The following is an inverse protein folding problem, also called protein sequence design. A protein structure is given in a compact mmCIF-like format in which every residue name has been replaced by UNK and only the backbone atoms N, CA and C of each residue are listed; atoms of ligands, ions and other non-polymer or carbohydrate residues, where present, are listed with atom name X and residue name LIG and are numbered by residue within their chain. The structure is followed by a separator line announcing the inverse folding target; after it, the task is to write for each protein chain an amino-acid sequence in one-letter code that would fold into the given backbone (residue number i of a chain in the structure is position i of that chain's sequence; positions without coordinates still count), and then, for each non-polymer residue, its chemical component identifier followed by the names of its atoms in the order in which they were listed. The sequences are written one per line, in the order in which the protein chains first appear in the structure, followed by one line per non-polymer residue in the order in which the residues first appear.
data_IF_005975167834
#
_entry.id   IF_005975167834
#
_cell.length_a   1.000
_cell.length_b   1.000
_cell.length_c   1.000
_cell.angle_alpha   90.00
_cell.angle_beta   90.00
_cell.angle_gamma   90.00
#
_symmetry.space_group_name_H-M   'P 1'
#
loop_
_entity.id
_entity.type
_entity.pdbx_description
1 polymer ?
#
# COMPACT_ATOMS: atom_id res chain seq x y z
N UNK A 1 -3.75 -6.89 -26.02
CA UNK A 1 -3.12 -6.04 -25.09
C UNK A 1 -4.18 -5.58 -23.95
N UNK A 2 -3.64 -5.36 -22.60
CA UNK A 2 -4.45 -5.02 -21.14
C UNK A 2 -4.53 -4.14 -21.23
N UNK A 3 -5.62 -2.99 -20.94
CA UNK A 3 -5.84 -1.60 -20.90
C UNK A 3 -6.08 -1.56 -19.39
N UNK A 4 -5.10 -0.26 -19.28
CA UNK A 4 -4.69 -0.31 -17.63
C UNK A 4 -4.86 1.06 -17.41
N UNK A 5 -5.81 1.34 -16.12
CA UNK A 5 -5.30 2.64 -15.22
C UNK A 5 -4.96 2.60 -13.99
N UNK A 6 -3.89 3.88 -13.83
CA UNK A 6 -3.11 4.29 -12.99
C UNK A 6 -3.42 5.84 -11.43
N UNK A 7 -3.73 5.02 -10.47
CA UNK A 7 -4.34 6.02 -9.44
C UNK A 7 -2.47 6.29 -8.27
N UNK A 8 -2.51 7.87 -8.79
CA UNK A 8 -1.46 8.06 -8.26
C UNK A 8 -0.14 7.78 -8.89
N UNK A 9 0.12 8.23 -10.62
CA UNK A 9 1.14 8.12 -11.32
C UNK A 9 2.02 8.59 -10.84
N UNK A 10 2.56 9.67 -10.47
CA UNK A 10 3.66 10.02 -9.90
C UNK A 10 4.31 10.09 -8.37
N UNK A 11 3.61 8.54 -8.31
CA UNK A 11 4.59 8.48 -6.58
C UNK A 11 5.33 7.40 -7.07
N UNK A 12 6.09 6.67 -5.73
CA UNK A 12 6.58 5.56 -6.14
C UNK A 12 6.55 4.51 -7.17
N UNK A 13 5.54 3.75 -6.84
CA UNK A 13 4.85 2.99 -7.21
C UNK A 13 4.31 2.86 -8.77
N UNK A 14 3.31 4.16 -9.11
CA UNK A 14 3.02 4.26 -10.48
C UNK A 14 4.34 4.89 -11.02
N UNK A 15 5.42 5.48 -10.79
CA UNK A 15 6.95 5.73 -12.05
C UNK A 15 7.26 4.53 -11.86
N UNK A 16 7.53 3.29 -11.42
CA UNK A 16 7.94 2.02 -11.34
C UNK A 16 6.96 1.11 -12.28
N UNK A 17 5.17 1.76 -11.95
CA UNK A 17 4.31 0.99 -13.33
C UNK A 17 4.40 1.12 -14.21
N UNK A 18 4.84 2.56 -14.75
CA UNK A 18 5.61 3.17 -16.16
C UNK A 18 6.52 2.44 -16.43
N UNK A 19 7.73 2.05 -16.01
CA UNK A 19 8.86 1.55 -16.09
C UNK A 19 8.21 0.18 -16.43
N UNK A 20 7.75 -0.53 -15.85
CA UNK A 20 6.88 -1.58 -16.57
C UNK A 20 6.13 -2.04 -17.58
N UNK A 21 5.21 -1.07 -17.76
CA UNK A 21 4.63 -0.47 -19.13
C UNK A 21 5.48 0.14 -20.12
N UNK A 22 6.96 0.65 -19.98
CA UNK A 22 7.75 1.13 -20.89
C UNK A 22 8.80 -0.57 -21.85
N UNK A 23 9.03 -1.75 -20.41
CA UNK A 23 9.67 -2.50 -21.22
C UNK A 23 8.43 -3.51 -21.52
N UNK A 24 7.25 -3.11 -21.42
CA UNK A 24 6.45 -4.53 -21.96
C UNK A 24 4.96 -3.81 -22.96
N UNK A 25 5.63 -2.93 -23.66
CA UNK A 25 4.39 -2.22 -24.37
C UNK A 25 3.68 -2.49 -25.62
N UNK A 26 4.05 -3.54 -25.80
CA UNK A 26 2.86 -4.35 -27.29
C UNK A 26 1.79 -5.44 -26.14
N UNK A 27 2.26 -5.11 -24.94
CA UNK A 27 1.32 -6.03 -23.97
C UNK A 27 0.15 -5.01 -23.32
N UNK A 28 0.21 -3.60 -22.91
CA UNK A 28 -0.25 -2.66 -22.39
C UNK A 28 -0.55 -1.24 -23.09
N UNK A 29 -1.15 -1.22 -22.77
CA UNK A 29 -2.26 0.30 -22.93
C UNK A 29 -2.36 1.38 -21.94
N UNK A 30 -2.01 2.26 -21.44
CA UNK A 30 -2.07 3.23 -20.38
C UNK A 30 -3.79 4.04 -20.64
N UNK A 31 -4.50 3.99 -20.15
CA UNK A 31 -6.05 4.94 -20.65
C UNK A 31 -5.92 6.10 -19.83
N UNK A 32 -6.02 6.01 -18.77
CA UNK A 32 -5.91 6.69 -17.56
C UNK A 32 -5.08 6.56 -16.35
N UNK A 33 -4.79 7.93 -16.32
CA UNK A 33 -3.83 8.22 -14.95
C UNK A 33 -4.35 9.13 -14.23
N UNK A 34 -4.26 9.44 -12.65
CA UNK A 34 -4.28 10.39 -11.69
C UNK A 34 -3.57 10.70 -11.04
N UNK A 35 -2.91 12.10 -10.45
CA UNK A 35 -2.12 12.56 -9.93
C UNK A 35 -2.63 13.93 -8.78
N UNK A 36 -1.63 14.37 -8.11
CA UNK A 36 -1.94 15.30 -7.35
C UNK A 36 -1.13 16.65 -7.43
N UNK A 37 0.04 16.66 -7.18
CA UNK A 37 1.04 18.52 -7.18
C UNK A 37 2.03 18.50 -8.11
N UNK A 38 2.31 16.98 -8.78
CA UNK A 38 3.26 17.28 -9.74
C UNK A 38 3.57 16.84 -10.77
N UNK A 39 2.98 18.61 -11.28
CA UNK A 39 2.66 18.78 -13.01
C UNK A 39 3.33 18.70 -13.80
N UNK A 40 4.88 18.81 -13.40
CA UNK A 40 5.91 18.47 -14.78
C UNK A 40 6.03 16.95 -14.99
N UNK A 41 6.43 16.32 -14.06
CA UNK A 41 6.38 14.99 -14.74
C UNK A 41 4.84 14.13 -14.91
N UNK A 42 3.35 14.69 -15.01
CA UNK A 42 2.19 14.84 -15.13
C UNK A 42 2.07 14.69 -16.70
N UNK A 43 2.97 16.03 -16.79
CA UNK A 43 3.01 15.93 -18.67
C UNK A 43 3.63 15.42 -19.01
N UNK A 44 4.89 15.07 -18.75
CA UNK A 44 5.59 14.06 -19.27
C UNK A 44 5.11 12.77 -19.34
N UNK A 45 4.39 11.70 -18.89
CA UNK A 45 3.81 11.18 -18.44
C UNK A 45 2.43 11.62 -20.01
N UNK A 46 2.27 12.48 -20.00
CA UNK A 46 0.78 12.50 -20.72
C UNK A 46 1.44 12.45 -22.26
N UNK A 47 2.85 13.14 -22.15
CA UNK A 47 3.56 13.44 -23.47
C UNK A 47 3.82 11.64 -24.17
N UNK A 48 4.32 10.93 -23.31
CA UNK A 48 4.85 9.77 -23.26
C UNK A 48 3.75 9.01 -23.96
N UNK A 49 3.26 8.98 -22.99
CA UNK A 49 1.78 7.53 -23.08
C UNK A 49 0.86 8.11 -23.73
N UNK A 50 0.34 9.41 -23.81
CA UNK A 50 -1.34 9.71 -24.75
C UNK A 50 -2.38 8.83 -23.62
N UNK A 51 -2.27 9.10 -22.21
CA UNK A 51 -3.53 8.34 -21.71
C UNK A 51 -5.12 9.56 -22.26
N UNK A 52 -5.96 8.86 -22.35
CA UNK A 52 -7.24 9.61 -22.60
C UNK A 52 -7.80 10.47 -21.14
N UNK A 53 -7.75 9.62 -20.18
CA UNK A 53 -8.30 10.62 -19.32
C UNK A 53 -6.95 10.58 -18.02
N UNK A 54 -7.19 12.21 -17.60
CA UNK A 54 -6.08 12.65 -16.53
C UNK A 54 -6.89 13.22 -15.10
N UNK A 55 -6.97 12.70 -14.51
CA UNK A 55 -7.34 13.01 -12.91
C UNK A 55 -6.54 14.00 -12.06
N UNK A 56 -6.77 15.02 -11.90
CA UNK A 56 -6.01 15.75 -10.45
C UNK A 56 -6.52 16.14 -9.14
N UNK A 57 -5.96 15.92 -8.40
CA UNK A 57 -6.58 16.20 -6.81
C UNK A 57 -6.65 17.61 -6.11
N UNK A 58 -5.81 18.13 -6.67
CA UNK A 58 -4.79 19.49 -6.16
C UNK A 58 -5.93 20.45 -7.38
N UNK A 59 -6.35 21.45 -6.94
CA UNK A 59 -7.37 22.33 -6.88
C UNK A 59 -6.23 23.32 -8.24
N UNK A 60 -5.27 23.94 -7.50
CA UNK A 60 -4.43 24.67 -8.42
C UNK A 60 -3.90 23.78 -9.52
N UNK A 61 -3.05 22.45 -9.34
CA UNK A 61 -2.36 21.93 -10.24
C UNK A 61 -3.64 21.54 -11.43
N UNK A 62 -4.95 21.63 -11.09
CA UNK A 62 -5.51 20.77 -12.08
C UNK A 62 -5.93 22.53 -13.04
N UNK A 63 -6.15 23.35 -12.65
CA UNK A 63 -5.74 24.51 -13.36
C UNK A 63 -4.44 24.99 -14.64
N UNK A 64 -3.65 24.11 -13.81
CA UNK A 64 -2.29 24.86 -14.64
C UNK A 64 -2.11 23.30 -15.26
N UNK A 65 -2.64 22.84 -15.37
CA UNK A 65 -2.55 21.30 -16.12
C UNK A 65 -3.31 21.32 -17.58
N UNK A 66 -4.89 21.76 -17.08
CA UNK A 66 -5.82 22.26 -17.91
C UNK A 66 -5.20 22.86 -18.86
N UNK A 67 -4.70 24.24 -18.97
CA UNK A 67 -4.18 25.69 -19.54
C UNK A 67 -2.51 24.91 -20.54
N UNK A 68 -1.97 24.01 -19.49
CA UNK A 68 -0.60 23.27 -20.36
C UNK A 68 -1.43 22.46 -21.59
N UNK A 69 -1.90 21.71 -21.23
CA UNK A 69 -2.75 20.50 -22.66
C UNK A 69 -3.51 21.35 -23.69
N UNK A 70 -4.16 22.43 -23.18
CA UNK A 70 -4.99 23.07 -24.10
C UNK A 70 -3.87 23.92 -25.15
N UNK A 71 -2.54 24.23 -24.04
CA UNK A 71 -1.69 25.11 -25.21
C UNK A 71 -1.03 24.25 -25.59
N UNK A 72 -0.50 23.19 -25.29
CA UNK A 72 0.27 22.15 -26.19
C UNK A 72 -0.36 21.14 -27.28
N UNK A 73 -1.98 21.26 -27.48
CA UNK A 73 -2.89 20.40 -28.31
C UNK A 73 -3.13 19.24 -27.72
N UNK A 74 -2.83 19.03 -26.66
CA UNK A 74 -2.86 17.66 -26.54
C UNK A 74 -4.33 17.05 -26.06
N UNK A 75 -4.33 15.43 -26.67
CA UNK A 75 -5.93 14.68 -26.58
C UNK A 75 -5.91 14.24 -25.30
N UNK A 76 -6.24 14.87 -24.34
CA UNK A 76 -6.36 13.78 -23.03
C UNK A 76 -7.75 14.77 -22.20
N UNK A 77 -8.55 14.17 -21.80
CA UNK A 77 -9.48 14.79 -21.14
C UNK A 77 -9.23 14.84 -19.08
N UNK A 78 -8.91 16.19 -18.78
CA UNK A 78 -8.47 16.41 -17.64
C UNK A 78 -9.45 16.97 -16.79
N UNK A 79 -9.53 16.01 -15.60
CA UNK A 79 -10.96 16.05 -14.56
C UNK A 79 -10.17 16.75 -13.45
N UNK A 80 -11.06 17.46 -12.44
CA UNK A 80 -11.05 17.64 -10.72
C UNK A 80 -11.32 16.36 -9.93
N UNK A 81 -10.64 16.37 -8.96
CA UNK A 81 -10.92 16.24 -7.63
C UNK A 81 -11.40 14.31 -7.91
N UNK A 82 -12.19 14.20 -6.70
CA UNK A 82 -12.52 12.76 -6.22
C UNK A 82 -13.34 11.69 -7.12
N UNK A 83 -14.47 12.71 -7.74
CA UNK A 83 -15.36 12.19 -8.82
C UNK A 83 -13.86 12.14 -10.11
N UNK A 84 -13.29 13.12 -10.61
CA UNK A 84 -12.09 12.42 -11.72
C UNK A 84 -11.38 11.36 -10.53
N UNK A 85 -11.23 10.85 -9.79
CA UNK A 85 -10.26 9.79 -9.06
C UNK A 85 -11.25 8.68 -9.86
N UNK A 86 -12.71 8.52 -9.32
CA UNK A 86 -13.55 7.81 -9.48
C UNK A 86 -13.84 7.43 -11.06
N UNK A 87 -13.88 8.57 -11.90
CA UNK A 87 -13.92 8.02 -13.07
C UNK A 87 -12.98 7.66 -13.94
N UNK A 88 -11.42 7.89 -13.58
CA UNK A 88 -10.68 7.09 -14.32
C UNK A 88 -10.20 5.76 -13.93
N UNK A 89 -11.28 5.64 -12.53
CA UNK A 89 -10.87 4.17 -12.12
C UNK A 89 -12.07 3.29 -12.47
N UNK A 90 -13.11 3.88 -13.15
CA UNK A 90 -13.92 3.21 -13.52
C UNK A 90 -14.76 3.43 -15.01
N UNK A 91 -13.73 3.28 -16.08
CA UNK A 91 -13.54 3.88 -17.46
C UNK A 91 -13.80 2.09 -17.92
N UNK A 92 -15.18 2.40 -18.60
CA UNK A 92 -15.70 1.14 -19.57
C UNK A 92 -14.32 0.45 -19.83
N UNK A 93 -13.69 1.03 -20.66
CA UNK A 93 -12.38 0.03 -21.49
C UNK A 93 -11.31 -0.07 -20.71
N UNK A 94 -10.73 0.01 -19.11
CA UNK A 94 -9.99 -0.51 -18.94
C UNK A 94 -10.05 -2.05 -18.46
N UNK A 95 -9.29 -2.69 -17.92
CA UNK A 95 -9.31 -4.45 -17.69
C UNK A 95 -8.68 -4.28 -16.30
N UNK A 96 -7.95 -3.20 -15.42
CA UNK A 96 -7.14 -3.11 -14.36
C UNK A 96 -6.83 -1.96 -14.03
N UNK A 97 -7.25 -1.81 -12.93
CA UNK A 97 -6.43 -0.61 -12.03
C UNK A 97 -5.38 -0.82 -11.45
N UNK A 98 -4.47 0.16 -11.49
CA UNK A 98 -3.53 0.41 -10.13
C UNK A 98 -3.34 1.03 -9.64
N UNK A 99 -3.63 0.48 -8.02
CA UNK A 99 -4.01 1.25 -7.15
C UNK A 99 -2.65 2.58 -6.25
N UNK A 100 -1.97 3.04 -6.63
CA UNK A 100 -0.84 3.43 -6.09
C UNK A 100 -1.09 4.59 -5.28
N UNK A 101 -1.91 5.29 -5.00
CA UNK A 101 -2.38 6.34 -4.38
C UNK A 101 -1.52 6.01 -2.47
N UNK A 102 -1.33 7.18 -1.64
CA UNK A 102 -1.12 7.05 -0.53
C UNK A 102 -2.44 7.32 0.38
N UNK A 103 -2.48 6.57 1.25
CA UNK A 103 -3.70 6.93 2.36
C UNK A 103 -5.27 6.11 2.45
N UNK A 104 -5.96 6.51 2.54
CA UNK A 104 -7.32 6.40 2.46
C UNK A 104 -8.17 7.16 1.29
N UNK A 105 -7.79 7.40 0.36
CA UNK A 105 -7.93 8.40 -0.95
C UNK A 105 -8.27 7.57 -1.82
N UNK A 106 -7.42 6.40 -1.72
CA UNK A 106 -7.76 5.06 -2.74
C UNK A 106 -9.03 4.57 -2.70
N UNK A 107 -9.51 4.43 -1.44
CA UNK A 107 -10.36 4.06 -0.80
C UNK A 107 -11.73 3.88 -1.95
N UNK A 108 -12.59 4.94 -2.35
CA UNK A 108 -13.77 4.94 -3.03
C UNK A 108 -13.55 4.86 -4.10
N UNK A 109 -12.34 5.22 -5.00
CA UNK A 109 -11.99 4.51 -6.41
C UNK A 109 -12.03 3.21 -6.88
N UNK A 110 -11.02 2.77 -5.64
CA UNK A 110 -10.87 1.50 -5.72
C UNK A 110 -12.16 0.47 -5.28
N UNK A 111 -13.31 0.86 -4.59
CA UNK A 111 -14.22 -0.05 -4.39
C UNK A 111 -15.65 0.27 -5.74
N UNK A 112 -15.70 1.45 -6.22
CA UNK A 112 -16.20 1.76 -7.49
C UNK A 112 -15.94 1.16 -8.55
N UNK A 113 -14.57 0.85 -8.75
CA UNK A 113 -13.74 0.47 -10.17
C UNK A 113 -14.50 -0.85 -9.50
N UNK A 114 -13.99 -1.94 -8.54
CA UNK A 114 -14.39 -3.27 -8.06
C UNK A 114 -16.09 -3.79 -8.46
N UNK A 115 -16.64 -2.72 -8.25
CA UNK A 115 -17.86 -2.57 -8.45
C UNK A 115 -18.52 -2.64 -9.87
N UNK A 116 -17.71 -1.98 -10.96
CA UNK A 116 -17.85 -2.24 -12.26
C UNK A 116 -16.50 -2.83 -12.88
N UNK A 117 -16.81 -4.22 -12.25
CA UNK A 117 -15.85 -5.52 -12.54
C UNK A 117 -14.22 -5.17 -12.98
N UNK A 118 -14.33 -4.43 -12.32
CA UNK A 118 -12.40 -4.34 -12.93
C UNK A 118 -11.32 -4.74 -11.55
N UNK A 119 -10.40 -6.07 -12.32
CA UNK A 119 -9.39 -6.12 -11.68
C UNK A 119 -8.71 -4.76 -10.77
N UNK A 120 -8.22 -5.40 -9.40
CA UNK A 120 -7.72 -4.83 -8.67
C UNK A 120 -5.69 -4.82 -8.56
N UNK A 121 -4.88 -4.63 -9.56
CA UNK A 121 -3.69 -4.46 -8.88
C UNK A 121 -3.24 -3.71 -7.59
N UNK A 122 -3.06 -3.97 -6.76
CA UNK A 122 -3.53 -3.65 -5.42
C UNK A 122 -2.00 -2.73 -4.65
N UNK A 123 -1.87 -1.66 -4.53
CA UNK A 123 -0.13 -1.16 -3.99
C UNK A 123 -0.76 -0.44 -2.82
N UNK A 124 -2.33 0.16 -2.76
CA UNK A 124 -2.74 0.78 -1.59
C UNK A 124 -2.85 0.08 -0.35
N UNK A 125 -2.44 -0.71 0.57
CA UNK A 125 -2.89 -1.30 1.64
C UNK A 125 -4.02 -0.90 2.31
N UNK A 126 -3.47 0.55 2.50
CA UNK A 126 -4.70 1.34 3.56
C UNK A 126 -6.24 1.09 3.33
N UNK A 127 -6.27 0.89 2.25
CA UNK A 127 -7.80 0.51 1.40
C UNK A 127 -8.24 -1.01 2.15
N UNK A 128 -7.73 -1.72 2.22
CA UNK A 128 -8.00 -3.14 2.93
C UNK A 128 -7.83 -3.32 4.43
N UNK A 129 -6.80 -2.08 4.79
CA UNK A 129 -6.84 -1.81 6.58
C UNK A 129 -8.15 -1.39 6.47
N UNK A 130 -8.53 -0.20 6.26
CA UNK A 130 -9.74 0.56 6.83
C UNK A 130 -10.80 -0.10 6.61
N UNK A 131 -11.52 -1.06 5.17
CA UNK A 131 -12.66 -1.25 4.71
C UNK A 131 -12.20 -2.79 4.47
N UNK A 132 -11.27 -3.92 4.63
CA UNK A 132 -10.68 -5.00 4.21
C UNK A 132 -12.78 -5.35 3.91
N UNK A 133 -13.31 -5.88 4.95
CA UNK A 133 -14.20 -6.65 4.90
C UNK A 133 -15.09 -6.51 3.70
N UNK A 134 -15.44 -4.90 3.28
CA UNK A 134 -16.54 -4.05 2.56
C UNK A 134 -15.67 -4.95 1.36
N UNK A 135 -14.50 -4.40 0.85
CA UNK A 135 -13.48 -4.47 -0.48
C UNK A 135 -13.42 -6.11 -0.59
N UNK A 136 -13.57 -7.04 0.06
CA UNK A 136 -13.54 -8.03 -0.21
C UNK A 136 -14.35 -8.62 -0.56
N UNK A 137 -15.93 -8.57 -0.04
CA UNK A 137 -17.04 -8.78 -0.07
C UNK A 137 -16.90 -8.50 -1.41
N UNK A 138 -17.11 -7.35 -1.93
CA UNK A 138 -17.31 -6.42 -3.25
C UNK A 138 -16.46 -7.42 -4.48
N UNK A 139 -15.66 -7.38 -4.08
CA UNK A 139 -14.88 -8.18 -4.87
C UNK A 139 -15.32 -9.84 -5.44
N UNK A 140 -15.61 -10.08 -4.40
CA UNK A 140 -16.59 -11.51 -4.11
C UNK A 140 -17.59 -11.61 -5.36
N UNK A 141 -18.69 -10.43 -4.62
CA UNK A 141 -19.85 -10.42 -5.37
C UNK A 141 -19.69 -10.08 -6.87
N UNK A 142 -18.70 -9.25 -7.39
CA UNK A 142 -18.67 -9.05 -8.85
C UNK A 142 -18.05 -10.00 -9.67
N UNK A 143 -17.14 -10.49 -9.06
CA UNK A 143 -16.26 -11.85 -9.68
C UNK A 143 -14.74 -11.14 -9.86
N UNK A 144 -14.18 -9.68 -9.21
CA UNK A 144 -13.24 -9.28 -9.37
C UNK A 144 -11.46 -10.31 -8.46
N UNK A 145 -10.77 -10.06 -9.50
CA UNK A 145 -9.45 -10.53 -8.41
C UNK A 145 -8.34 -9.08 -8.16
N UNK A 146 -8.47 -9.32 -6.62
CA UNK A 146 -7.56 -8.38 -6.32
C UNK A 146 -5.93 -8.71 -6.19
N UNK A 147 -5.22 -8.07 -7.12
CA UNK A 147 -3.74 -8.76 -7.12
C UNK A 147 -2.82 -8.18 -6.17
N UNK A 148 -1.70 -8.42 -5.44
CA UNK A 148 -1.00 -7.91 -4.61
C UNK A 148 -0.27 -7.47 -5.17
N UNK A 149 0.50 -6.12 -4.79
CA UNK A 149 1.30 -4.87 -5.31
C UNK A 149 2.93 -5.25 -4.57
N UNK A 150 1.75 -4.68 -3.19
CA UNK A 150 2.92 -4.63 -2.11
C UNK A 150 4.19 -6.48 -2.27
N UNK A 151 5.09 -5.66 -1.99
CA UNK A 151 5.99 -7.38 -1.96
C UNK A 151 6.16 -8.30 -1.29
N UNK A 152 5.82 -8.11 0.10
CA UNK A 152 5.46 -9.63 0.52
C UNK A 152 4.07 -9.99 0.61
N UNK A 153 2.74 -9.86 -0.09
CA UNK A 153 1.72 -9.80 -0.37
C UNK A 153 2.07 -10.64 -1.55
N UNK A 154 2.39 -9.83 -2.42
CA UNK A 154 2.95 -10.54 -3.28
C UNK A 154 3.60 -12.18 -3.59
N UNK A 155 4.47 -12.00 -2.57
CA UNK A 155 5.43 -13.17 -2.41
C UNK A 155 4.55 -14.03 -1.89
N UNK A 156 3.47 -13.65 -0.74
CA UNK A 156 3.05 -15.07 -0.21
C UNK A 156 1.70 -15.12 -1.62
N UNK A 157 1.08 -14.48 -2.31
CA UNK A 157 0.49 -14.92 -3.34
C UNK A 157 1.23 -15.49 -4.24
N UNK A 158 2.33 -15.66 -4.78
CA UNK A 158 3.48 -16.50 -5.44
C UNK A 158 3.39 -17.45 -4.93
N UNK A 159 3.62 -18.29 -3.25
CA UNK A 159 4.08 -18.66 -2.86
C UNK A 159 2.98 -19.78 -2.76
N UNK A 160 1.39 -19.07 -3.17
CA UNK A 160 0.52 -19.89 -2.72
C UNK A 160 -0.16 -20.36 -4.36
N UNK A 161 0.66 -20.18 -5.19
CA UNK A 161 0.46 -20.96 -6.65
C UNK A 161 0.76 -22.49 -6.94
N UNK A 162 -0.44 -22.96 -7.47
CA UNK A 162 -0.32 -24.50 -7.54
C UNK A 162 -0.78 -25.20 -5.97
N UNK A 163 -0.92 -24.41 -4.72
CA UNK A 163 -1.30 -24.70 -3.66
C UNK A 163 -2.73 -24.32 -3.17
N UNK A 164 -3.41 -23.66 -3.82
CA UNK A 164 -4.44 -23.42 -3.29
C UNK A 164 -5.51 -24.33 -2.48
N UNK A 165 -5.62 -25.13 -2.98
CA UNK A 165 -6.05 -26.67 -1.76
C UNK A 165 -5.54 -27.04 -0.95
N UNK A 166 -4.11 -26.63 -0.35
CA UNK A 166 -3.58 -27.04 0.96
C UNK A 166 -4.15 -25.82 2.08
N UNK A 167 -4.43 -26.44 3.55
CA UNK A 167 -4.47 -25.45 3.93
C UNK A 167 -3.11 -24.74 5.17
N UNK A 168 -3.29 -23.31 4.53
CA UNK A 168 -2.23 -22.92 5.68
C UNK A 168 -2.01 -23.05 6.74
N UNK A 169 -0.98 -23.25 7.80
CA UNK A 169 -0.89 -23.53 8.96
C UNK A 169 -0.19 -22.11 9.42
N UNK A 170 0.77 -21.64 8.49
CA UNK A 170 1.20 -19.91 9.08
C UNK A 170 1.54 -19.08 7.86
N UNK A 171 1.28 -17.98 7.75
CA UNK A 171 2.25 -16.78 7.16
C UNK A 171 3.12 -16.46 8.23
N UNK A 172 4.08 -16.36 7.23
CA UNK A 172 5.45 -15.70 7.57
C UNK A 172 5.48 -14.38 6.98
N UNK A 173 5.48 -13.53 7.47
CA UNK A 173 5.74 -11.62 7.00
C UNK A 173 6.95 -11.40 7.36
N UNK A 174 7.32 -11.68 6.19
CA UNK A 174 9.08 -10.74 6.54
C UNK A 174 9.33 -9.30 7.25
N UNK A 175 9.70 -8.89 7.22
CA UNK A 175 9.60 -7.14 7.89
C UNK A 175 11.92 -7.41 7.61
N UNK A 176 11.85 -5.71 7.04
CA UNK A 176 13.42 -5.31 7.07
C UNK A 176 13.92 -5.23 8.93
N UNK A 177 12.67 -4.82 9.45
CA UNK A 177 12.90 -4.24 11.32
C UNK A 177 13.16 -2.57 10.92
N UNK A 178 13.28 -2.00 10.03
CA UNK A 178 13.21 -0.77 9.77
C UNK A 178 14.67 -0.18 9.88
N UNK A 179 15.03 1.53 10.31
CA UNK A 179 16.11 1.77 10.72
C UNK A 179 16.53 1.55 12.56
N UNK A 180 15.39 1.67 13.27
CA UNK A 180 16.04 1.50 14.69
C UNK A 180 15.80 0.29 15.23
N UNK A 181 16.04 -1.09 14.30
CA UNK A 181 16.30 -2.73 14.50
C UNK A 181 17.48 -2.21 15.59
N UNK A 182 17.37 -3.12 16.91
CA UNK A 182 17.91 -3.17 18.02
C UNK A 182 18.37 -1.98 18.87
N UNK A 183 17.51 -0.87 18.42
CA UNK A 183 17.24 0.42 19.69
C UNK A 183 16.29 0.26 20.82
N UNK A 184 16.67 0.55 21.94
CA UNK A 184 15.60 0.50 22.92
C UNK A 184 15.08 1.46 23.02
N UNK A 185 14.21 1.66 24.02
CA UNK A 185 12.85 3.14 24.15
C UNK A 185 13.48 4.42 24.13
N UNK A 186 15.01 3.66 25.47
CA UNK A 186 15.97 5.55 25.83
C UNK A 186 15.68 5.85 24.16
N UNK A 187 16.81 5.03 23.29
CA UNK A 187 17.38 5.31 22.03
C UNK A 187 16.73 6.16 21.71
N UNK A 188 14.91 5.80 21.51
CA UNK A 188 13.79 6.38 20.23
C UNK A 188 13.75 7.89 20.82
N UNK A 189 13.75 8.07 22.15
CA UNK A 189 13.57 9.41 22.95
C UNK A 189 13.80 10.78 21.74
N UNK A 190 15.43 10.41 21.18
CA UNK A 190 15.96 11.36 20.15
C UNK A 190 16.33 11.23 19.06
N UNK A 191 15.19 10.16 18.91
CA UNK A 191 14.72 9.92 17.08
C UNK A 191 13.96 11.32 16.54
N UNK A 192 14.57 11.84 15.18
CA UNK A 192 14.10 12.74 14.61
C UNK A 192 13.68 12.84 13.24
N UNK A 193 12.80 13.23 12.64
CA UNK A 193 11.95 12.69 11.48
C UNK A 193 12.98 12.40 10.25
N UNK A 194 14.23 13.46 10.13
CA UNK A 194 15.35 12.98 9.21
C UNK A 194 16.04 11.86 9.42
N UNK A 195 16.31 11.28 11.12
CA UNK A 195 16.88 9.74 11.31
C UNK A 195 15.83 8.90 10.29
N UNK A 196 14.57 8.94 10.95
CA UNK A 196 13.71 7.82 10.67
C UNK A 196 13.64 7.76 9.27
N UNK A 197 13.61 8.89 8.40
CA UNK A 197 13.30 8.94 6.94
C UNK A 197 14.83 8.04 6.09
N UNK A 198 15.87 7.83 6.70
CA UNK A 198 16.56 6.92 6.54
C UNK A 198 16.75 5.72 6.71
N UNK A 199 15.66 5.25 5.36
CA UNK A 199 15.57 3.28 5.38
C UNK A 199 16.99 2.77 5.07
N UNK A 200 17.56 1.58 5.21
CA UNK A 200 18.84 1.11 5.27
C UNK A 200 18.73 0.37 3.77
N UNK A 201 17.26 -0.13 3.44
CA UNK A 201 17.19 -0.82 1.98
C UNK A 201 16.41 -0.45 1.03
N UNK A 202 15.72 0.39 0.89
CA UNK A 202 14.56 0.87 0.33
C UNK A 202 14.44 2.28 0.22
N UNK A 203 14.48 2.73 -1.05
CA UNK A 203 13.91 4.09 -1.55
C UNK A 203 12.88 4.18 -1.33
N UNK A 204 12.00 4.90 -0.29
CA UNK A 204 10.46 5.17 -0.35
C UNK A 204 10.07 6.56 -0.02
N UNK A 205 8.89 6.45 -0.17
CA UNK A 205 7.64 7.70 0.14
C UNK A 205 7.96 7.88 1.86
N UNK A 206 7.94 9.68 2.19
CA UNK A 206 8.26 9.89 3.63
C UNK A 206 7.03 9.34 4.59
N UNK A 207 5.66 8.51 4.23
CA UNK A 207 5.22 8.47 5.17
C UNK A 207 5.52 6.35 5.36
N UNK A 208 4.97 5.87 4.55
CA UNK A 208 5.82 4.26 4.66
C UNK A 208 7.22 4.17 5.58
N UNK A 209 7.97 5.60 4.58
CA UNK A 209 9.47 5.02 5.67
C UNK A 209 9.10 5.51 6.95
N UNK A 210 8.50 6.28 7.87
CA UNK A 210 8.05 6.65 9.02
C UNK A 210 7.59 5.31 9.82
N UNK A 211 6.59 4.39 8.82
CA UNK A 211 5.50 3.45 8.90
C UNK A 211 6.60 2.43 9.38
N UNK A 212 7.52 2.14 8.40
CA UNK A 212 8.79 1.38 8.34
C UNK A 212 9.29 1.44 9.39
N UNK A 213 9.35 2.67 10.18
CA UNK A 213 10.40 2.82 11.68
C UNK A 213 10.18 2.52 13.00
N UNK A 214 8.67 2.72 12.71
CA UNK A 214 7.83 2.35 14.23
C UNK A 214 7.34 0.86 13.83
N UNK A 215 7.82 -0.22 12.92
CA UNK A 215 7.00 -1.30 12.29
C UNK A 215 5.45 -0.96 12.37
N UNK A 216 4.86 -0.23 12.25
CA UNK A 216 3.33 -0.16 11.74
C UNK A 216 2.89 -0.35 10.42
N UNK A 217 4.02 -0.41 9.28
CA UNK A 217 4.18 -0.56 7.86
C UNK A 217 3.85 -2.38 8.20
N UNK A 218 4.15 -2.84 8.71
CA UNK A 218 4.07 -4.16 8.95
C UNK A 218 3.02 -4.33 9.93
N UNK A 219 2.60 -3.97 10.60
CA UNK A 219 1.41 -4.10 11.13
C UNK A 219 0.23 -3.94 10.40
N UNK A 220 0.09 -2.89 9.52
CA UNK A 220 -1.15 -2.79 8.63
C UNK A 220 -0.80 -3.76 7.40
N UNK A 221 0.25 -4.06 7.58
CA UNK A 221 0.51 -5.61 6.44
C UNK A 221 0.04 -6.55 6.53
N UNK A 222 -0.08 -7.03 8.18
CA UNK A 222 -0.77 -8.06 9.34
C UNK A 222 -1.77 -8.45 8.95
N UNK A 223 -2.64 -6.98 8.80
CA UNK A 223 -4.46 -6.84 8.50
C UNK A 223 -4.21 -6.90 6.98
N UNK A 224 -3.77 -6.42 6.05
CA UNK A 224 -3.87 -6.73 4.27
C UNK A 224 -3.80 -8.25 4.21
N UNK A 225 -2.67 -9.05 4.47
CA UNK A 225 -2.55 -10.84 4.65
C UNK A 225 -3.94 -11.20 5.95
N UNK A 226 -4.93 -10.63 6.41
CA UNK A 226 -5.92 -11.28 6.87
C UNK A 226 -6.82 -11.47 5.81
N UNK A 227 -6.95 -10.03 5.00
CA UNK A 227 -8.20 -9.88 4.50
C UNK A 227 -7.68 -10.73 2.84
N UNK A 228 -6.26 -10.47 2.48
CA UNK A 228 -5.83 -10.79 1.02
C UNK A 228 -6.16 -12.60 1.20
N UNK A 229 -5.72 -13.15 2.24
CA UNK A 229 -5.60 -14.86 2.01
C UNK A 229 -6.38 -15.83 3.06
N UNK A 230 -7.78 -14.74 3.67
CA UNK A 230 -8.35 -15.59 4.30
C UNK A 230 -7.75 -15.72 5.51
N UNK A 231 -6.39 -15.92 6.22
CA UNK A 231 -5.43 -16.14 7.26
C UNK A 231 -6.21 -15.09 8.72
N UNK A 232 -6.05 -16.05 9.82
CA UNK A 232 -6.39 -15.49 11.40
C UNK A 232 -5.50 -15.06 11.19
N UNK A 233 -5.20 -13.82 12.16
CA UNK A 233 -4.31 -12.83 13.19
C UNK A 233 -3.39 -13.78 13.66
N UNK A 234 -3.75 -14.81 14.40
CA UNK A 234 -2.57 -15.25 15.33
C UNK A 234 -1.96 -16.56 14.17
N UNK A 235 -2.36 -16.82 13.16
CA UNK A 235 -1.85 -17.37 12.25
C UNK A 235 -0.66 -16.59 11.46
N UNK A 236 -0.73 -15.22 11.19
CA UNK A 236 -0.08 -14.68 10.48
C UNK A 236 1.55 -13.83 11.76
N UNK A 237 2.56 -14.43 11.19
CA UNK A 237 4.22 -14.49 12.31
C UNK A 237 4.88 -13.68 11.24
N UNK A 238 5.35 -12.30 11.96
CA UNK A 238 5.92 -11.17 11.94
C UNK A 238 7.57 -11.63 11.93
N UNK A 239 8.29 -11.83 10.87
CA UNK A 239 9.69 -12.31 11.04
C UNK A 239 10.66 -11.12 10.52
N UNK A 240 11.22 -11.07 11.31
CA UNK A 240 12.13 -9.47 11.07
C UNK A 240 13.54 -10.73 10.36
N UNK A 241 13.72 -10.26 8.70
CA UNK A 241 14.59 -10.47 7.53
C UNK A 241 15.54 -9.46 7.01
N UNK A 242 16.37 -8.76 7.73
CA UNK A 242 17.41 -7.59 7.49
C UNK A 242 17.89 -7.64 5.99
N UNK A 243 18.25 -8.62 5.62
CA UNK A 243 18.25 -8.36 4.30
C UNK A 243 17.41 -8.66 2.87
N UNK A 244 16.11 -8.37 3.52
CA UNK A 244 14.82 -8.28 2.60
C UNK A 244 15.48 -9.13 1.29
N UNK A 245 15.94 -10.45 1.25
CA UNK A 245 16.12 -11.08 0.14
C UNK A 245 14.73 -12.24 0.35
N UNK A 246 14.11 -12.83 1.67
CA UNK A 246 12.67 -13.43 1.25
C UNK A 246 11.81 -12.00 1.62
N UNK A 247 10.81 -12.20 0.57
CA UNK A 247 10.23 -11.18 0.72
C UNK A 247 8.77 -11.51 1.41
N UNK A 248 8.45 -13.05 1.99
CA UNK A 248 7.66 -13.60 2.80
C UNK A 248 7.33 -14.91 2.37
N UNK A 249 7.09 -15.81 3.13
CA UNK A 249 6.88 -17.12 3.28
C UNK A 249 5.31 -17.58 3.37
N UNK A 250 4.96 -18.80 3.14
CA UNK A 250 3.75 -19.63 3.75
C UNK A 250 4.12 -21.10 3.82
N UNK A 251 4.12 -21.28 5.59
CA UNK A 251 4.24 -22.50 6.40
C UNK A 251 2.66 -23.28 6.23
N UNK A 252 2.81 -24.46 5.22
CA UNK A 252 1.92 -25.31 5.27
C UNK A 252 1.60 -26.98 6.63
N UNK A 253 0.69 -26.88 6.64
CA UNK A 253 0.67 -27.95 8.00
C UNK A 253 0.85 -29.62 7.90
N UNK A 254 1.87 -29.74 6.68
CA UNK A 254 2.80 -31.04 6.66
C UNK A 254 4.26 -30.19 6.84
N UNK A 255 4.64 -29.34 7.39
CA UNK A 255 5.37 -28.48 7.79
C UNK A 255 6.75 -27.72 6.80
N UNK A 256 6.29 -27.67 5.55
CA UNK A 256 6.94 -27.63 4.59
C UNK A 256 6.78 -25.51 4.61
N UNK A 257 7.71 -25.02 4.04
CA UNK A 257 7.79 -23.38 4.11
C UNK A 257 8.09 -23.36 2.52
N UNK A 258 7.07 -22.28 2.09
CA UNK A 258 7.45 -21.58 0.66
C UNK A 258 7.41 -20.02 0.82
N UNK A 259 8.82 -19.79 0.11
CA UNK A 259 9.28 -18.58 -0.18
C UNK A 259 9.43 -18.16 -1.17
N UNK A 260 8.74 -16.76 -1.69
CA UNK A 260 9.48 -16.31 -2.38
C UNK A 260 10.64 -15.14 -2.33
N UNK A 261 12.06 -15.58 -3.27
CA UNK A 261 13.25 -14.71 -3.29
C UNK A 261 13.46 -13.93 -4.28
N UNK A 262 14.03 -12.75 -4.16
CA UNK A 262 13.98 -11.75 -5.03
C UNK A 262 15.01 -10.21 -4.27
N UNK A 263 15.24 -9.55 -5.91
CA UNK A 263 16.28 -8.01 -5.45
C UNK A 263 15.00 -7.65 -4.67
N UNK A 264 15.63 -6.55 -3.68
CA UNK A 264 14.07 -5.41 -3.29
C UNK A 264 14.01 -4.02 -4.66
N UNK A 265 12.92 -4.91 -5.19
CA UNK A 265 12.73 -4.45 -6.23
C UNK A 265 11.13 -3.83 -6.28
N UNK A 266 10.06 -3.45 -6.41
CA UNK A 266 8.76 -3.29 -6.76
C UNK A 266 8.62 -3.35 -8.00
N UNK A 267 9.45 -3.09 -9.27
CA UNK A 267 8.82 -3.80 -10.52
C UNK A 267 8.85 -4.93 -10.84
N UNK A 268 9.34 -5.98 -10.05
CA UNK A 268 9.05 -7.54 -9.93
C UNK A 268 6.93 -8.08 -9.63
N UNK A 269 7.33 -7.67 -8.14
CA UNK A 269 5.58 -7.43 -8.18
C UNK A 269 4.44 -6.33 -8.77
N UNK A 270 4.83 -5.84 -9.17
CA UNK A 270 4.31 -4.82 -9.89
C UNK A 270 3.52 -5.48 -11.45
N UNK A 271 4.77 -5.90 -12.13
CA UNK A 271 4.68 -7.09 -13.08
C UNK A 271 4.09 -8.23 -13.37
N UNK A 272 4.14 -8.97 -12.19
CA UNK A 272 3.62 -10.47 -11.88
C UNK A 272 2.18 -10.22 -11.99
N UNK A 273 1.83 -8.50 -10.51
CA UNK A 273 -0.04 -8.46 -10.87
C UNK A 273 -0.24 -7.90 -12.37
N UNK A 274 0.39 -7.55 -13.12
CA UNK A 274 -0.54 -6.78 -14.70
C UNK A 274 -0.47 -8.06 -15.51
N UNK A 275 0.50 -9.00 -14.90
CA UNK A 275 0.97 -9.96 -16.06
C UNK A 275 -0.02 -11.48 -15.32
N UNK A 276 -0.83 -11.45 -14.49
CA UNK A 276 -1.01 -12.51 -14.08
C UNK A 276 -2.27 -13.31 -15.05
N UNK A 277 -2.16 -14.58 -15.09
CA UNK A 277 -1.21 -15.79 -13.99
C UNK A 277 0.06 -16.00 -14.99
N UNK A 278 0.61 -15.08 -15.76
CA UNK A 278 1.82 -15.58 -16.69
C UNK A 278 3.12 -15.24 -16.26
N UNK A 279 4.24 -15.34 -16.24
CA UNK A 279 5.61 -15.00 -15.72
C UNK A 279 6.09 -14.58 -16.85
N UNK A 280 6.37 -13.37 -17.45
CA UNK A 280 7.26 -13.07 -18.13
C UNK A 280 8.87 -12.45 -18.14
N UNK A 281 8.99 -11.91 -18.92
CA UNK A 281 10.63 -11.25 -18.97
C UNK A 281 10.63 -10.29 -17.82
N UNK A 282 11.91 -10.11 -17.14
CA UNK A 282 11.88 -9.17 -15.91
C UNK A 282 12.72 -7.73 -16.03
N UNK A 283 12.69 -6.21 -16.01
CA UNK A 283 13.59 -5.63 -16.06
C UNK A 283 14.21 -5.54 -14.56
N UNK A 284 13.75 -5.92 -13.82
CA UNK A 284 14.93 -5.73 -12.31
C UNK A 284 15.78 -7.12 -12.44
N UNK A 285 17.03 -6.67 -11.85
CA UNK A 285 18.19 -7.32 -11.78
C UNK A 285 18.23 -9.02 -11.29
N UNK A 286 18.56 -9.65 -11.43
CA UNK A 286 18.01 -11.64 -11.35
C UNK A 286 19.22 -11.45 -9.73
N UNK A 287 18.60 -12.18 -9.27
CA UNK A 287 18.96 -12.41 -7.81
C UNK A 287 20.36 -13.63 -7.95
N UNK A 288 21.36 -13.14 -7.11
CA UNK A 288 22.58 -14.12 -6.98
C UNK A 288 22.98 -14.37 -5.88
N UNK A 289 22.67 -15.55 -5.37
CA UNK A 289 22.46 -16.36 -3.78
C UNK A 289 23.85 -16.70 -3.78
N UNK A 290 25.25 -16.15 -4.52
CA UNK A 290 26.63 -16.19 -3.88
C UNK A 290 27.29 -14.93 -3.67
N UNK A 291 26.13 -13.72 -3.84
CA UNK A 291 26.51 -12.65 -3.63
C UNK A 291 26.16 -12.35 -2.11
N UNK A 292 24.76 -13.08 -1.61
CA UNK A 292 24.26 -12.75 -0.64
C UNK A 292 25.01 -13.56 0.11
N UNK A 293 25.50 -15.18 0.39
CA UNK A 293 25.84 -15.72 1.48
C UNK A 293 25.15 -15.57 2.78
N UNK A 294 24.03 -15.72 3.31
CA UNK A 294 23.35 -15.77 4.48
C UNK A 294 22.31 -15.02 4.30
N UNK A 295 21.53 -15.57 5.06
CA UNK A 295 20.37 -14.79 5.45
C UNK A 295 19.59 -14.99 6.69
N UNK A 296 19.35 -14.42 7.65
CA UNK A 296 19.14 -14.33 9.20
C UNK A 296 17.64 -13.86 9.79
N UNK A 297 17.25 -13.99 10.35
CA UNK A 297 16.08 -13.83 11.12
C UNK A 297 16.24 -13.48 12.59
N UNK A 298 15.09 -12.66 13.02
CA UNK A 298 14.93 -12.51 14.69
C UNK A 298 13.12 -12.31 14.70
N UNK A 299 13.12 -12.60 16.22
CA UNK A 299 11.72 -11.51 16.36
C UNK A 299 12.01 -10.71 16.38
N UNK A 300 10.07 -9.80 16.14
CA UNK A 300 10.46 -8.26 16.34
C UNK A 300 9.87 -7.92 17.73
N UNK A 301 10.64 -7.09 18.19
CA UNK A 301 10.67 -5.87 19.68
C UNK A 301 8.94 -5.56 19.89
N UNK A 302 7.90 -6.22 19.95
CA UNK A 302 6.72 -5.88 20.45
C UNK A 302 6.74 -4.86 21.51
N UNK A 303 7.45 -4.62 22.33
CA UNK A 303 7.64 -3.84 23.70
C UNK A 303 8.13 -2.39 23.23
N UNK A 304 9.71 -2.73 22.25
CA UNK A 304 10.31 -0.94 21.80
C UNK A 304 9.20 -0.37 20.89
N UNK A 305 8.37 -1.91 19.66
CA UNK A 305 7.89 -1.41 18.78
C UNK A 305 6.57 -1.33 19.03
N UNK A 306 5.48 -0.87 19.75
CA UNK A 306 4.30 -0.71 19.88
C UNK A 306 3.02 -0.88 19.16
N UNK A 307 3.31 -0.29 17.66
CA UNK A 307 2.79 0.09 16.88
C UNK A 307 2.24 -1.24 15.79
N UNK A 308 3.18 -2.48 16.13
CA UNK A 308 2.84 -3.62 15.62
C UNK A 308 1.66 -4.14 16.17
N UNK A 309 2.17 -4.07 18.02
CA UNK A 309 0.85 -4.67 18.61
C UNK A 309 -0.07 -4.18 18.48
N UNK A 310 -0.17 -2.84 18.63
CA UNK A 310 -1.87 -1.90 18.68
C UNK A 310 -2.37 -2.76 17.06
N UNK A 311 -1.01 -2.93 15.92
CA UNK A 311 -2.23 -3.56 14.94
C UNK A 311 -2.71 -4.52 14.48
N UNK A 312 -1.75 -5.77 15.15
CA UNK A 312 -2.47 -6.94 15.72
C UNK A 312 -3.87 -6.56 16.56
N UNK A 313 -3.96 -5.67 17.59
CA UNK A 313 -5.23 -5.85 18.84
C UNK A 313 -5.79 -4.96 17.88
N UNK A 314 -5.72 -4.06 16.80
CA UNK A 314 -7.12 -3.50 16.10
C UNK A 314 -7.81 -4.62 15.00
N UNK A 315 -6.89 -5.46 14.44
CA UNK A 315 -6.96 -6.47 13.44
C UNK A 315 -8.11 -7.16 14.39
N UNK A 316 -8.00 -7.66 15.36
CA UNK A 316 -8.79 -8.64 16.00
C UNK A 316 -9.81 -8.44 16.88
N UNK A 317 -9.73 -6.81 17.35
CA UNK A 317 -10.93 -6.34 17.12
C UNK A 317 -12.32 -5.96 16.22
N UNK A 318 -11.63 -5.79 14.78
CA UNK A 318 -12.35 -5.98 13.80
C UNK A 318 -13.37 -4.29 13.71
N UNK A 319 -14.15 -4.67 12.82
CA UNK A 319 -15.52 -3.95 12.40
C UNK A 319 -14.46 -2.43 11.70
N UNK A 320 -14.69 -1.00 12.36
CA UNK A 320 -13.85 -0.04 12.37
C UNK A 320 -12.81 0.10 13.31
N UNK A 321 -12.20 -0.95 14.12
CA UNK A 321 -10.86 -0.14 14.64
C UNK A 321 -9.96 -0.32 13.95
N UNK A 322 -9.53 -0.92 12.85
CA UNK A 322 -8.33 -0.50 12.20
C UNK A 322 -8.42 1.01 10.99
N UNK A 323 -9.81 1.03 10.97
CA UNK A 323 -9.77 2.64 10.54
C UNK A 323 -9.12 3.30 11.43
N UNK A 324 -10.03 3.57 12.84
CA UNK A 324 -8.94 4.41 13.53
C UNK A 324 -7.85 4.55 13.68
N UNK A 325 -7.17 3.04 13.83
CA UNK A 325 -5.81 3.19 13.73
C UNK A 325 -5.27 3.49 12.56
N UNK A 326 -5.67 3.59 11.52
CA UNK A 326 -4.63 3.94 10.01
C UNK A 326 -4.94 5.41 10.10
N UNK A 327 -6.75 6.03 10.79
CA UNK A 327 -6.58 7.51 10.54
C UNK A 327 -5.91 8.25 11.56
N UNK A 328 -5.59 7.80 12.78
CA UNK A 328 -4.61 8.12 13.81
C UNK A 328 -3.28 8.01 13.25
N UNK A 329 -2.54 7.13 12.81
CA UNK A 329 -1.46 7.02 12.15
C UNK A 329 -1.05 7.43 11.30
N UNK A 330 -1.79 7.97 9.95
CA UNK A 330 -1.61 9.05 8.97
C UNK A 330 -0.97 10.31 9.80
N UNK A 331 -2.07 10.90 10.29
CA UNK A 331 -2.28 11.86 11.57
C UNK A 331 -1.04 12.29 11.67
N UNK A 332 -0.75 11.09 13.14
CA UNK A 332 0.78 11.35 13.64
C UNK A 332 2.09 11.06 12.84
N UNK A 333 1.92 10.58 11.77
CA UNK A 333 2.96 10.96 11.04
C UNK A 333 3.47 11.81 10.38
N UNK A 334 2.10 12.59 9.89
CA UNK A 334 2.16 13.90 9.04
C UNK A 334 2.79 14.97 10.19
N UNK A 335 1.98 15.00 11.58
CA UNK A 335 2.81 15.51 12.97
C UNK A 335 3.86 15.59 13.21
N UNK A 336 4.54 14.40 13.00
CA UNK A 336 6.02 14.17 13.69
C UNK A 336 6.86 14.61 12.27
N UNK A 337 6.44 14.53 11.45
CA UNK A 337 7.65 14.92 10.17
C UNK A 337 7.31 16.38 10.25
N UNK A 338 6.30 17.45 10.45
CA UNK A 338 6.27 18.86 11.02
C UNK A 338 7.03 18.77 12.42
N UNK A 339 7.64 17.95 12.72
CA UNK A 339 7.68 18.13 14.42
C UNK A 339 6.96 18.69 15.54
N UNK A 340 5.85 18.36 14.96
CA UNK A 340 4.45 18.81 16.77
C UNK A 340 4.70 17.85 17.52
N UNK A 341 4.67 17.00 17.07
CA UNK A 341 4.96 15.47 17.87
C UNK A 341 6.11 14.73 17.81
N UNK A 342 6.88 14.13 19.03
CA UNK A 342 7.69 13.53 19.35
C UNK A 342 7.54 12.10 18.60
N UNK A 343 8.50 11.27 18.62
CA UNK A 343 8.68 9.58 17.81
C UNK A 343 7.37 8.48 18.56
N UNK A 344 7.86 8.92 19.92
CA UNK A 344 7.31 8.13 20.87
C UNK A 344 5.96 7.91 21.38
N UNK A 345 5.76 9.63 21.05
CA UNK A 345 3.96 10.06 20.84
C UNK A 345 3.29 9.10 19.56
N UNK A 346 3.91 9.37 18.94
CA UNK A 346 3.34 7.86 17.31
C UNK A 346 2.17 6.97 18.27
N UNK A 347 2.87 6.07 18.31
CA UNK A 347 2.08 4.97 19.37
C UNK A 347 1.41 5.57 20.49
N UNK A 348 1.57 6.62 20.89
CA UNK A 348 0.58 6.85 22.68
C UNK A 348 -0.97 7.39 22.26
N UNK A 349 -0.61 8.33 20.77
CA UNK A 349 -1.61 9.17 20.62
C UNK A 349 -2.84 7.53 19.40
N UNK A 350 -2.01 7.10 18.70
CA UNK A 350 -2.57 5.64 18.50
C UNK A 350 -3.82 4.98 19.48
N UNK A 351 -3.23 4.83 20.52
CA UNK A 351 -3.36 3.71 21.41
C UNK A 351 -4.68 4.64 22.09
N UNK A 352 -4.66 5.98 22.30
CA UNK A 352 -5.33 7.01 22.75
C UNK A 352 -7.10 6.79 22.15
N UNK A 353 -6.40 7.08 20.99
CA UNK A 353 -7.75 7.10 19.41
C UNK A 353 -8.76 5.56 19.46
N UNK A 354 -7.70 4.39 19.44
CA UNK A 354 -8.12 3.21 19.80
C UNK A 354 -8.79 3.32 20.55
N UNK A 355 -8.84 3.30 21.94
CA UNK A 355 -9.53 3.21 22.86
C UNK A 355 -10.59 4.62 23.48
N UNK A 356 -10.66 5.29 22.44
CA UNK A 356 -11.53 6.93 22.62
C UNK A 356 -12.72 6.29 21.61
N UNK A 357 -12.56 6.24 20.53
CA UNK A 357 -13.81 6.09 19.09
C UNK A 357 -14.93 4.59 19.07
N UNK A 358 -15.81 4.34 19.35
CA UNK A 358 -17.08 4.02 19.21
C UNK A 358 -16.66 3.07 17.45
N UNK A 359 -15.76 1.79 17.52
CA UNK A 359 -15.84 0.73 16.23
C UNK A 359 -16.88 -0.01 16.45
N UNK A 360 -17.60 0.28 16.98
CA UNK A 360 -18.37 -1.14 17.12
C UNK A 360 -19.70 -0.92 15.66
N UNK A 361 -19.36 -0.08 14.64
CA UNK A 361 -20.22 -0.25 13.57
C UNK A 361 -20.04 -1.01 12.57
N UNK A 362 -21.25 -1.06 11.64
CA UNK A 362 -21.03 -2.24 10.44
C UNK A 362 -20.02 -1.33 9.27
N UNK A 363 -19.24 -2.25 8.92
CA UNK A 363 -18.40 -1.65 7.98
C UNK A 363 -18.61 -1.12 6.44
N UNK A 364 -19.14 0.22 6.48
CA UNK A 364 -20.01 1.00 4.79
C UNK A 364 -18.41 1.89 4.51
N UNK A 365 -18.95 2.23 3.21
CA UNK A 365 -17.93 3.15 2.81
C UNK A 365 -18.52 4.51 3.64
N UNK A 366 -19.57 4.69 3.90
CA UNK A 366 -19.93 6.03 4.10
C UNK A 366 -19.58 5.93 6.18
N UNK A 367 -19.59 4.77 7.23
CA UNK A 367 -19.11 4.97 8.18
C UNK A 367 -17.94 4.93 8.24
N UNK A 368 -16.82 4.44 7.18
CA UNK A 368 -15.29 4.21 7.31
C UNK A 368 -14.94 5.90 7.00
N UNK A 369 -15.35 6.27 6.15
CA UNK A 369 -15.15 7.78 5.82
C UNK A 369 -15.25 9.00 6.98
N UNK A 370 -16.54 8.66 7.63
CA UNK A 370 -16.96 9.52 8.58
C UNK A 370 -16.14 9.61 9.91
N UNK A 371 -15.74 8.54 10.32
CA UNK A 371 -14.75 8.04 11.70
C UNK A 371 -13.66 8.58 11.11
N UNK A 372 -12.60 8.17 10.28
CA UNK A 372 -11.70 8.65 9.59
C UNK A 372 -11.80 10.06 9.77
N UNK A 373 -12.55 10.58 9.25
CA UNK A 373 -12.70 12.25 9.64
C UNK A 373 -12.43 12.82 10.94
N UNK A 374 -13.66 12.03 12.04
CA UNK A 374 -13.74 12.06 13.30
C UNK A 374 -12.46 12.13 13.72
N UNK A 375 -11.77 11.09 13.73
CA UNK A 375 -10.24 10.86 14.33
C UNK A 375 -9.54 11.69 13.50
N UNK A 376 -9.52 12.39 12.35
CA UNK A 376 -8.29 13.16 12.19
C UNK A 376 -8.69 14.19 13.03
N UNK A 377 -10.11 14.86 13.14
CA UNK A 377 -10.01 16.29 13.60
C UNK A 377 -9.89 15.82 15.20
N UNK A 378 -10.19 15.27 15.71
CA UNK A 378 -9.71 15.36 17.26
C UNK A 378 -8.39 15.32 17.72
N UNK A 379 -6.97 14.20 16.48
CA UNK A 379 -5.68 14.93 16.59
C UNK A 379 -5.10 15.98 16.25
N UNK A 380 -6.35 16.40 15.41
CA UNK A 380 -5.32 18.36 14.90
C UNK A 380 -5.80 18.58 16.13
N UNK A 381 -7.19 18.84 16.28
CA UNK A 381 -7.62 19.79 17.59
C UNK A 381 -6.76 19.63 18.93
N UNK A 382 -5.90 18.31 19.30
CA UNK A 382 -5.11 18.43 20.54
C UNK A 382 -3.96 18.39 20.30
N UNK A 383 -3.50 18.05 19.08
CA UNK A 383 -1.96 17.98 18.78
C UNK A 383 -1.38 19.00 17.95
N UNK A 384 -2.16 19.97 16.73
CA UNK A 384 -1.60 20.74 16.40
C UNK A 384 -1.19 22.02 16.93
#
# INVERSE_FOLDING_TARGET
MKRISILGVTGSIGTQTLDVLRFHKEDFELVGITANRNIELTMDIIKEFSPKYVAINHEESYKKLVDLVKSQGLKCEVIYGMEGLVKVATLDEIDIVVTSVVGMIGLKPTVEAIRKGKDIALANKETLVVAGELVMREAKENGVKILPVDSEHSAIFQSLQGNAHNKIDKILLTASGGPFRGFTIDDLKSVTPERALKHPKWNMGQKISIDSSTLMNKGLEVIEAHWLFDCPYKDIEVVVHPQSIIHSMVQYTDGAVIAQLGVPDMKLPIQYALNYPNRQGNISEKLDLFKIRELTFEKPDLDTFKCLKLAYEAGEKGKLMPTILNGANEVCVELFLNKKITYLQIPEIIEECMNTFDYNKEVTLHNVINLDKEVRQYIYEKYN
#
